data_IF_800986338552
#
_entry.id   IF_800986338552
#
_cell.length_a   1.000
_cell.length_b   1.000
_cell.length_c   1.000
_cell.angle_alpha   90.00
_cell.angle_beta   90.00
_cell.angle_gamma   90.00
#
_symmetry.space_group_name_H-M   'P 1'
#
loop_
_entity.id
_entity.type
_entity.pdbx_description
1 polymer ?
2 non-polymer ?
3 non-polymer ?
4 water ?
#
# COMPACT_ATOMS: atom_id res chain seq x y z
N UNK A 1 15.48 2.60 13.81
CA UNK A 1 14.82 3.75 13.21
C UNK A 1 14.45 3.12 11.87
N UNK A 2 15.30 3.21 10.82
CA UNK A 2 14.82 2.93 9.45
C UNK A 2 15.08 1.54 8.94
N UNK A 3 14.05 0.93 8.36
CA UNK A 3 14.21 -0.40 7.71
C UNK A 3 13.69 -0.27 6.27
N UNK A 4 14.39 -0.93 5.35
CA UNK A 4 14.10 -0.96 3.92
C UNK A 4 13.68 -2.39 3.58
N UNK A 5 12.53 -2.58 2.90
CA UNK A 5 12.12 -4.00 2.66
C UNK A 5 11.57 -4.15 1.25
N UNK A 6 11.45 -5.40 0.83
CA UNK A 6 10.82 -5.76 -0.42
C UNK A 6 10.20 -7.13 -0.20
N UNK A 7 9.17 -7.38 -0.99
CA UNK A 7 8.54 -8.71 -0.89
C UNK A 7 8.29 -9.27 -2.25
N UNK A 8 8.25 -10.58 -2.40
CA UNK A 8 7.81 -11.22 -3.64
C UNK A 8 6.55 -11.95 -3.27
N UNK A 9 5.64 -12.05 -4.23
CA UNK A 9 4.29 -12.59 -3.93
C UNK A 9 3.57 -13.03 -5.16
N UNK A 10 2.45 -13.79 -4.99
CA UNK A 10 1.58 -14.19 -6.09
C UNK A 10 0.28 -13.46 -5.76
N UNK A 11 -0.08 -12.50 -6.60
CA UNK A 11 -1.21 -11.66 -6.35
C UNK A 11 -2.20 -11.80 -7.52
N UNK A 12 -3.48 -11.94 -7.23
CA UNK A 12 -4.41 -12.44 -8.26
C UNK A 12 -5.67 -11.58 -8.37
N UNK A 13 -5.62 -10.41 -7.75
CA UNK A 13 -6.81 -9.56 -7.64
C UNK A 13 -7.69 -9.83 -6.46
N UNK A 14 -7.38 -10.90 -5.75
CA UNK A 14 -8.12 -11.22 -4.50
C UNK A 14 -7.25 -11.28 -3.24
N UNK A 15 -6.15 -12.01 -3.34
CA UNK A 15 -5.28 -12.17 -2.19
C UNK A 15 -3.83 -11.86 -2.64
N UNK A 16 -2.98 -11.63 -1.65
CA UNK A 16 -1.54 -11.49 -1.88
C UNK A 16 -0.87 -12.67 -1.14
N UNK A 17 -0.32 -13.64 -1.89
CA UNK A 17 0.23 -14.83 -1.22
C UNK A 17 1.73 -14.62 -1.13
N UNK A 18 2.22 -14.41 0.09
CA UNK A 18 3.69 -14.08 0.25
C UNK A 18 4.60 -15.23 -0.17
N UNK A 19 5.60 -14.91 -1.02
CA UNK A 19 6.71 -15.80 -1.36
C UNK A 19 7.92 -15.52 -0.45
N UNK A 20 8.36 -14.28 -0.39
CA UNK A 20 9.58 -13.99 0.40
C UNK A 20 9.59 -12.53 0.85
N UNK A 21 10.43 -12.22 1.85
CA UNK A 21 10.56 -10.85 2.33
C UNK A 21 12.03 -10.66 2.71
N UNK A 22 12.57 -9.51 2.28
CA UNK A 22 13.93 -9.08 2.67
C UNK A 22 13.78 -7.78 3.37
N UNK A 23 14.48 -7.64 4.50
CA UNK A 23 14.55 -6.42 5.27
C UNK A 23 15.97 -6.07 5.61
N UNK A 24 16.30 -4.80 5.39
CA UNK A 24 17.64 -4.34 5.75
C UNK A 24 17.50 -3.12 6.63
N UNK A 25 18.27 -3.12 7.71
CA UNK A 25 18.29 -2.01 8.64
C UNK A 25 19.38 -1.07 8.23
N UNK A 26 19.22 0.20 8.60
CA UNK A 26 20.24 1.23 8.40
C UNK A 26 21.53 0.87 9.14
N UNK A 27 21.42 0.11 10.21
CA UNK A 27 22.60 -0.29 10.95
C UNK A 27 23.40 -1.46 10.42
N UNK A 28 22.97 -2.03 9.32
CA UNK A 28 23.69 -3.17 8.69
C UNK A 28 23.05 -4.55 8.83
N UNK A 29 22.14 -4.68 9.79
CA UNK A 29 21.48 -5.95 10.00
C UNK A 29 20.58 -6.28 8.85
N UNK A 30 20.46 -7.58 8.58
CA UNK A 30 19.67 -8.03 7.41
C UNK A 30 18.81 -9.26 7.79
N UNK A 31 17.63 -9.37 7.17
CA UNK A 31 16.71 -10.48 7.37
C UNK A 31 16.12 -10.90 6.04
N UNK A 32 16.10 -12.20 5.80
CA UNK A 32 15.44 -12.74 4.58
C UNK A 32 14.81 -14.07 4.88
N UNK A 33 13.60 -14.29 4.38
CA UNK A 33 12.91 -15.56 4.65
C UNK A 33 12.06 -15.82 3.45
N UNK A 34 11.91 -17.11 3.13
CA UNK A 34 11.06 -17.55 2.06
C UNK A 34 9.93 -18.40 2.71
N UNK A 35 8.68 -18.08 2.43
CA UNK A 35 7.57 -18.82 3.03
C UNK A 35 7.34 -20.25 2.49
N UNK A 36 7.23 -21.22 3.40
CA UNK A 36 6.87 -22.59 3.02
C UNK A 36 5.40 -22.81 2.68
N UNK A 37 4.60 -21.75 2.72
CA UNK A 37 3.17 -21.87 2.69
C UNK A 37 2.51 -21.47 1.38
N UNK A 38 3.21 -20.76 0.46
CA UNK A 38 2.61 -20.40 -0.82
C UNK A 38 2.68 -21.63 -1.75
N UNK A 39 1.78 -21.68 -2.70
CA UNK A 39 1.68 -22.76 -3.70
C UNK A 39 2.34 -22.32 -5.01
N UNK A 40 3.52 -22.88 -5.33
CA UNK A 40 4.19 -22.38 -6.52
C UNK A 40 3.45 -22.68 -7.83
N UNK A 41 2.59 -23.69 -7.82
CA UNK A 41 1.80 -24.03 -9.00
C UNK A 41 0.88 -22.90 -9.46
N UNK A 42 0.40 -21.94 -8.43
CA UNK A 42 -0.46 -20.85 -8.88
C UNK A 42 0.35 -19.80 -9.63
N UNK A 43 1.60 -19.79 -9.45
CA UNK A 43 2.33 -18.65 -9.99
C UNK A 43 2.14 -18.48 -11.49
N UNK A 44 2.01 -17.25 -11.99
CA UNK A 44 2.00 -17.03 -13.45
C UNK A 44 3.40 -17.10 -14.10
N UNK A 45 3.46 -16.88 -15.42
CA UNK A 45 4.76 -16.98 -16.15
C UNK A 45 5.83 -16.08 -15.58
N UNK A 46 5.46 -14.84 -15.29
CA UNK A 46 6.43 -13.85 -14.84
C UNK A 46 7.10 -14.29 -13.51
N UNK A 47 6.27 -14.69 -12.56
CA UNK A 47 6.78 -15.16 -11.26
C UNK A 47 7.61 -16.45 -11.38
N UNK A 48 7.13 -17.39 -12.20
CA UNK A 48 7.85 -18.59 -12.62
C UNK A 48 9.23 -18.25 -13.26
N UNK A 49 9.33 -17.21 -14.06
CA UNK A 49 10.59 -16.91 -14.73
C UNK A 49 11.56 -16.10 -13.87
N UNK A 50 11.03 -15.10 -13.15
CA UNK A 50 11.85 -14.08 -12.52
C UNK A 50 12.03 -14.19 -11.02
N UNK A 51 11.09 -14.88 -10.36
CA UNK A 51 11.13 -15.01 -8.92
C UNK A 51 11.52 -16.41 -8.42
N UNK A 52 10.81 -17.43 -8.85
CA UNK A 52 10.96 -18.77 -8.26
C UNK A 52 12.40 -19.31 -8.46
N UNK A 53 13.01 -19.05 -9.64
CA UNK A 53 14.38 -19.58 -9.88
C UNK A 53 15.42 -19.03 -8.93
N UNK A 54 15.19 -17.85 -8.35
CA UNK A 54 16.11 -17.24 -7.39
C UNK A 54 15.97 -17.67 -5.91
N UNK A 55 14.97 -18.51 -5.62
CA UNK A 55 14.75 -18.94 -4.24
C UNK A 55 15.84 -19.93 -3.87
N UNK A 56 16.29 -19.91 -2.60
CA UNK A 56 17.20 -20.92 -2.06
C UNK A 56 16.72 -22.34 -2.31
N UNK A 57 17.63 -23.32 -2.22
CA UNK A 57 17.28 -24.74 -2.27
C UNK A 57 16.36 -25.14 -1.13
N UNK A 58 15.53 -26.15 -1.36
CA UNK A 58 14.57 -26.75 -0.42
C UNK A 58 15.07 -26.92 1.01
N UNK A 59 16.31 -27.36 1.19
CA UNK A 59 16.78 -27.59 2.57
C UNK A 59 17.39 -26.35 3.24
N UNK A 60 17.37 -25.20 2.59
CA UNK A 60 17.95 -24.01 3.19
C UNK A 60 17.13 -23.66 4.41
N UNK A 61 17.79 -23.21 5.49
CA UNK A 61 17.12 -22.62 6.67
C UNK A 61 16.37 -21.31 6.35
N UNK A 62 16.56 -20.75 5.16
CA UNK A 62 15.82 -19.51 4.80
C UNK A 62 14.31 -19.78 4.63
N UNK A 63 13.95 -21.03 4.38
CA UNK A 63 12.54 -21.43 4.26
C UNK A 63 11.92 -21.56 5.65
N UNK A 64 10.83 -20.82 5.87
CA UNK A 64 10.22 -20.73 7.19
C UNK A 64 8.72 -20.68 7.02
N UNK A 65 8.00 -21.02 8.11
CA UNK A 65 6.57 -20.86 8.13
C UNK A 65 6.21 -19.38 8.34
N UNK A 66 4.96 -19.06 8.02
CA UNK A 66 4.49 -17.67 8.17
C UNK A 66 4.52 -17.24 9.62
N UNK A 67 4.12 -18.14 10.54
CA UNK A 67 4.18 -17.83 11.98
C UNK A 67 5.65 -17.55 12.39
N UNK A 68 6.60 -18.36 11.88
CA UNK A 68 8.01 -18.14 12.25
C UNK A 68 8.50 -16.81 11.70
N UNK A 69 8.13 -16.52 10.46
CA UNK A 69 8.48 -15.19 9.90
C UNK A 69 7.99 -14.06 10.75
N UNK A 70 6.74 -14.13 11.24
CA UNK A 70 6.19 -13.06 12.05
C UNK A 70 7.03 -12.91 13.30
N UNK A 71 7.28 -14.05 13.98
CA UNK A 71 8.13 -14.03 15.16
C UNK A 71 9.52 -13.45 14.89
N UNK A 72 10.13 -13.89 13.77
CA UNK A 72 11.44 -13.37 13.40
C UNK A 72 11.41 -11.80 13.16
N UNK A 73 10.36 -11.32 12.53
CA UNK A 73 10.21 -9.85 12.31
C UNK A 73 9.97 -9.04 13.63
N UNK A 74 9.23 -9.60 14.59
CA UNK A 74 9.01 -8.91 15.82
C UNK A 74 10.37 -8.67 16.52
N UNK A 75 11.19 -9.70 16.50
CA UNK A 75 12.56 -9.56 17.06
C UNK A 75 13.46 -8.65 16.18
N UNK A 76 13.50 -8.90 14.87
CA UNK A 76 14.35 -8.10 13.97
C UNK A 76 14.05 -6.59 13.97
N UNK A 77 12.77 -6.27 13.95
CA UNK A 77 12.36 -4.86 14.01
C UNK A 77 12.46 -4.24 15.43
N UNK A 78 12.81 -5.04 16.44
CA UNK A 78 12.89 -4.51 17.85
C UNK A 78 11.64 -3.84 18.33
N UNK A 79 10.55 -4.55 18.16
CA UNK A 79 9.27 -3.93 18.37
C UNK A 79 9.01 -3.49 19.81
N UNK A 80 9.73 -4.05 20.78
CA UNK A 80 9.66 -3.63 22.21
C UNK A 80 10.80 -2.69 22.64
N UNK A 81 11.72 -2.36 21.72
CA UNK A 81 12.80 -1.42 22.03
C UNK A 81 12.37 0.01 21.92
N UNK A 82 13.25 0.94 22.27
CA UNK A 82 12.81 2.31 22.37
C UNK A 82 12.88 3.07 21.05
N UNK A 83 13.57 2.56 20.00
CA UNK A 83 13.58 3.33 18.76
C UNK A 83 12.20 3.30 18.12
N UNK A 84 11.81 4.42 17.51
CA UNK A 84 10.62 4.44 16.66
C UNK A 84 11.03 3.80 15.34
N UNK A 85 10.17 2.95 14.78
CA UNK A 85 10.42 2.16 13.54
C UNK A 85 9.94 3.01 12.36
N UNK A 86 10.76 3.16 11.33
CA UNK A 86 10.31 3.75 10.09
C UNK A 86 10.48 2.69 9.00
N UNK A 87 9.42 2.35 8.27
CA UNK A 87 9.59 1.40 7.16
C UNK A 87 9.55 2.15 5.84
N UNK A 88 10.40 1.69 4.91
CA UNK A 88 10.53 2.26 3.56
C UNK A 88 10.56 1.12 2.56
N UNK A 89 9.93 1.36 1.40
CA UNK A 89 9.95 0.43 0.29
C UNK A 89 9.87 1.31 -0.97
N UNK A 90 10.19 0.72 -2.09
CA UNK A 90 9.99 1.41 -3.39
C UNK A 90 8.68 0.85 -4.06
N UNK A 91 7.63 1.65 -4.15
CA UNK A 91 6.35 1.30 -4.88
C UNK A 91 5.83 0.19 -3.98
N UNK A 92 5.50 0.61 -2.75
CA UNK A 92 5.29 -0.34 -1.66
C UNK A 92 3.88 -0.63 -1.11
N UNK A 93 2.78 -0.20 -1.77
CA UNK A 93 1.40 -0.56 -1.37
C UNK A 93 1.21 -2.08 -1.10
N UNK A 94 1.46 -2.90 -2.10
CA UNK A 94 1.28 -4.36 -1.94
C UNK A 94 2.30 -4.92 -0.94
N UNK A 95 3.51 -4.36 -0.92
CA UNK A 95 4.48 -4.82 0.07
C UNK A 95 4.02 -4.57 1.46
N UNK A 96 3.39 -3.42 1.67
CA UNK A 96 2.98 -3.08 3.06
C UNK A 96 1.87 -4.04 3.49
N UNK A 97 0.92 -4.28 2.59
CA UNK A 97 -0.16 -5.21 2.94
C UNK A 97 0.41 -6.61 3.17
N UNK A 98 1.34 -7.03 2.31
CA UNK A 98 1.96 -8.38 2.50
C UNK A 98 2.68 -8.49 3.85
N UNK A 99 3.45 -7.47 4.18
CA UNK A 99 4.09 -7.40 5.50
C UNK A 99 3.07 -7.44 6.63
N UNK A 100 2.08 -6.54 6.59
CA UNK A 100 1.17 -6.36 7.70
C UNK A 100 0.33 -7.67 7.84
N UNK A 101 0.05 -8.36 6.72
CA UNK A 101 -0.77 -9.59 6.76
C UNK A 101 -0.09 -10.78 7.43
N UNK A 102 1.20 -10.64 7.77
CA UNK A 102 1.88 -11.67 8.61
C UNK A 102 1.32 -11.62 10.05
N UNK A 103 0.73 -10.51 10.42
CA UNK A 103 -0.03 -10.37 11.67
C UNK A 103 -1.55 -10.59 11.51
N UNK A 104 -2.07 -10.83 10.30
CA UNK A 104 -3.50 -10.92 10.14
C UNK A 104 -4.11 -9.56 9.80
N UNK A 105 -5.22 -9.20 10.46
CA UNK A 105 -5.91 -7.93 10.17
C UNK A 105 -5.14 -6.74 10.65
N UNK A 106 -5.53 -5.56 10.14
CA UNK A 106 -5.01 -4.28 10.60
C UNK A 106 -4.97 -4.10 12.10
N UNK A 107 -6.04 -4.58 12.70
CA UNK A 107 -6.28 -4.63 14.14
C UNK A 107 -5.04 -5.11 14.91
N UNK A 108 -4.39 -6.15 14.37
CA UNK A 108 -3.40 -6.99 15.06
C UNK A 108 -1.93 -6.62 14.87
N UNK A 109 -1.66 -5.55 14.11
CA UNK A 109 -0.33 -5.13 13.87
C UNK A 109 0.22 -4.62 15.21
N UNK A 110 1.41 -5.05 15.60
CA UNK A 110 1.95 -4.59 16.92
C UNK A 110 1.96 -3.07 16.90
N UNK A 111 1.64 -2.43 18.05
CA UNK A 111 1.26 -0.98 18.04
C UNK A 111 2.46 -0.08 17.69
N UNK A 112 3.63 -0.66 17.80
CA UNK A 112 4.90 0.00 17.57
C UNK A 112 5.35 -0.03 16.08
N UNK A 113 4.69 -0.85 15.26
CA UNK A 113 5.01 -0.97 13.79
C UNK A 113 4.10 0.06 13.06
N UNK A 114 4.71 0.84 12.21
CA UNK A 114 3.93 1.96 11.64
C UNK A 114 2.83 1.43 10.69
N UNK A 115 1.70 2.13 10.64
CA UNK A 115 0.60 1.75 9.78
C UNK A 115 0.77 2.16 8.30
N UNK A 116 1.92 2.75 7.98
CA UNK A 116 2.27 3.07 6.61
C UNK A 116 3.81 2.80 6.34
N UNK A 117 4.10 2.57 5.07
CA UNK A 117 5.44 2.44 4.57
C UNK A 117 5.68 3.69 3.71
N UNK A 118 6.83 4.29 3.96
CA UNK A 118 7.30 5.47 3.21
C UNK A 118 7.72 5.03 1.85
N UNK A 119 7.35 5.82 0.85
CA UNK A 119 7.46 5.45 -0.53
C UNK A 119 8.75 6.06 -1.02
N UNK A 120 9.76 5.23 -1.30
CA UNK A 120 11.07 5.74 -1.77
C UNK A 120 10.97 6.42 -3.20
N UNK A 121 10.09 5.89 -4.06
CA UNK A 121 9.85 6.50 -5.37
C UNK A 121 9.31 7.94 -5.21
N UNK A 122 8.55 8.20 -4.16
CA UNK A 122 7.96 9.49 -3.90
C UNK A 122 9.07 10.46 -3.40
N UNK A 123 9.97 9.93 -2.57
CA UNK A 123 11.12 10.73 -2.03
C UNK A 123 12.08 11.07 -3.20
N UNK A 124 12.31 10.11 -4.11
CA UNK A 124 13.18 10.32 -5.22
C UNK A 124 12.70 11.47 -6.07
N UNK A 125 11.42 11.52 -6.39
CA UNK A 125 10.93 12.63 -7.18
C UNK A 125 10.99 13.93 -6.44
N UNK A 126 10.67 13.89 -5.19
CA UNK A 126 10.70 15.09 -4.41
C UNK A 126 12.11 15.76 -4.39
N UNK A 127 13.17 14.95 -4.37
CA UNK A 127 14.55 15.43 -4.25
C UNK A 127 15.14 15.62 -5.64
N UNK A 128 14.29 15.77 -6.65
CA UNK A 128 14.75 16.20 -7.95
C UNK A 128 15.12 15.09 -8.92
N UNK A 129 14.60 13.87 -8.67
CA UNK A 129 14.88 12.74 -9.58
C UNK A 129 16.37 12.57 -9.84
N UNK A 130 17.21 12.48 -8.80
CA UNK A 130 18.67 12.25 -9.05
C UNK A 130 18.93 10.98 -9.86
N UNK A 131 19.90 10.98 -10.78
CA UNK A 131 20.26 9.75 -11.49
C UNK A 131 20.74 8.68 -10.48
N UNK A 132 20.19 7.47 -10.58
CA UNK A 132 20.53 6.39 -9.65
C UNK A 132 21.37 5.37 -10.32
N UNK A 133 22.06 4.53 -9.53
CA UNK A 133 22.78 3.40 -10.13
C UNK A 133 21.79 2.43 -10.78
N UNK A 134 22.27 1.54 -11.69
CA UNK A 134 21.28 0.63 -12.29
C UNK A 134 20.80 -0.36 -11.23
N UNK A 135 19.62 -0.94 -11.44
CA UNK A 135 19.17 -1.99 -10.52
C UNK A 135 20.12 -3.17 -10.64
N UNK A 136 20.30 -3.93 -9.55
CA UNK A 136 21.17 -5.10 -9.65
C UNK A 136 20.66 -6.15 -10.63
N UNK A 137 21.58 -6.99 -11.07
CA UNK A 137 21.29 -8.09 -12.00
C UNK A 137 20.24 -9.01 -11.40
N UNK A 138 20.38 -9.24 -10.09
CA UNK A 138 19.62 -10.23 -9.30
C UNK A 138 18.37 -9.64 -8.67
N UNK A 139 17.80 -8.66 -9.33
CA UNK A 139 16.57 -8.12 -8.86
C UNK A 139 15.56 -9.27 -8.97
N UNK A 140 14.59 -9.16 -8.10
CA UNK A 140 13.52 -10.09 -7.85
C UNK A 140 13.91 -11.11 -6.80
N UNK A 141 15.10 -10.91 -6.25
CA UNK A 141 15.50 -11.65 -5.04
C UNK A 141 15.21 -10.62 -3.95
N UNK A 142 14.30 -10.89 -3.01
CA UNK A 142 13.81 -9.84 -2.11
C UNK A 142 14.89 -9.16 -1.27
N UNK A 143 15.90 -9.91 -0.81
CA UNK A 143 16.98 -9.34 -0.04
C UNK A 143 17.88 -8.42 -0.90
N UNK A 144 18.21 -8.91 -2.10
CA UNK A 144 18.88 -8.01 -3.11
C UNK A 144 18.13 -6.73 -3.28
N UNK A 145 16.84 -6.84 -3.54
CA UNK A 145 16.00 -5.64 -3.76
C UNK A 145 16.01 -4.73 -2.53
N UNK A 146 15.82 -5.32 -1.33
CA UNK A 146 15.81 -4.49 -0.09
C UNK A 146 17.15 -3.71 0.14
N UNK A 147 18.26 -4.44 -0.06
CA UNK A 147 19.56 -3.84 0.01
C UNK A 147 19.68 -2.65 -0.95
N UNK A 148 19.14 -2.82 -2.16
CA UNK A 148 19.32 -1.79 -3.19
C UNK A 148 18.48 -0.59 -2.79
N UNK A 149 17.34 -0.81 -2.11
CA UNK A 149 16.56 0.37 -1.66
C UNK A 149 17.26 1.22 -0.63
N UNK A 150 17.92 0.58 0.33
CA UNK A 150 18.72 1.31 1.34
C UNK A 150 19.88 2.06 0.63
N UNK A 151 20.46 1.47 -0.38
CA UNK A 151 21.45 2.16 -1.16
C UNK A 151 20.92 3.43 -1.85
N UNK A 152 19.81 3.32 -2.54
CA UNK A 152 19.23 4.50 -3.19
C UNK A 152 18.81 5.52 -2.14
N UNK A 153 18.25 5.07 -1.00
CA UNK A 153 17.91 6.03 0.04
C UNK A 153 19.11 6.89 0.47
N UNK A 154 20.21 6.20 0.72
CA UNK A 154 21.45 6.92 1.14
C UNK A 154 21.88 7.88 0.05
N UNK A 155 21.87 7.44 -1.21
CA UNK A 155 22.23 8.40 -2.26
C UNK A 155 21.27 9.55 -2.42
N UNK A 156 19.95 9.27 -2.39
CA UNK A 156 18.95 10.36 -2.50
C UNK A 156 19.03 11.43 -1.42
N UNK A 157 19.31 10.97 -0.21
CA UNK A 157 19.27 11.86 0.96
C UNK A 157 20.65 12.43 1.35
N UNK A 158 21.68 12.23 0.56
CA UNK A 158 23.08 12.46 1.05
C UNK A 158 23.46 13.93 1.33
N UNK A 159 22.59 14.87 0.93
CA UNK A 159 22.85 16.35 1.14
C UNK A 159 21.64 17.08 1.71
N UNK A 160 20.70 16.29 2.24
CA UNK A 160 19.48 16.73 2.88
C UNK A 160 19.76 17.67 4.09
N UNK B 1 -4.38 15.95 -13.38
CA UNK B 1 -3.13 15.63 -12.85
C UNK B 1 -3.55 14.89 -11.48
N UNK B 2 -4.04 15.57 -10.44
CA UNK B 2 -3.98 14.98 -9.01
C UNK B 2 -5.29 14.62 -8.43
N UNK B 3 -5.35 13.39 -7.89
CA UNK B 3 -6.53 12.94 -7.26
C UNK B 3 -6.23 12.42 -5.90
N UNK B 4 -7.14 12.74 -4.98
CA UNK B 4 -7.04 12.39 -3.55
C UNK B 4 -8.16 11.43 -3.22
N UNK B 5 -7.86 10.23 -2.69
CA UNK B 5 -8.93 9.26 -2.50
C UNK B 5 -8.80 8.59 -1.15
N UNK B 6 -9.92 8.02 -0.79
CA UNK B 6 -9.91 7.24 0.42
C UNK B 6 -10.96 6.18 0.30
N UNK B 7 -10.84 5.02 1.00
CA UNK B 7 -11.80 3.96 0.89
C UNK B 7 -12.25 3.46 2.27
N UNK B 8 -13.43 2.86 2.36
CA UNK B 8 -13.77 1.99 3.50
C UNK B 8 -13.93 0.57 3.04
N UNK B 9 -13.78 -0.38 3.98
CA UNK B 9 -13.73 -1.76 3.55
C UNK B 9 -13.78 -2.67 4.76
N UNK B 10 -13.92 -3.97 4.48
CA UNK B 10 -13.93 -4.99 5.51
C UNK B 10 -12.68 -5.83 5.13
N UNK B 11 -11.72 -5.87 6.00
CA UNK B 11 -10.48 -6.53 5.70
C UNK B 11 -10.18 -7.54 6.81
N UNK B 12 -9.85 -8.78 6.45
CA UNK B 12 -9.75 -9.90 7.42
C UNK B 12 -8.39 -10.59 7.35
N UNK B 13 -7.30 -9.87 6.98
CA UNK B 13 -6.02 -10.52 6.87
C UNK B 13 -5.84 -11.29 5.58
N UNK B 14 -6.89 -11.42 4.76
CA UNK B 14 -6.75 -12.13 3.50
C UNK B 14 -7.24 -11.38 2.31
N UNK B 15 -8.47 -10.90 2.38
CA UNK B 15 -9.03 -10.05 1.31
C UNK B 15 -9.36 -8.69 1.81
N UNK B 16 -9.61 -7.76 0.89
CA UNK B 16 -10.07 -6.41 1.25
C UNK B 16 -11.37 -6.24 0.52
N UNK B 17 -12.48 -6.22 1.25
CA UNK B 17 -13.77 -6.22 0.56
C UNK B 17 -14.26 -4.75 0.51
N UNK B 18 -14.31 -4.14 -0.66
CA UNK B 18 -14.57 -2.69 -0.73
C UNK B 18 -15.99 -2.39 -0.25
N UNK B 19 -16.10 -1.43 0.68
CA UNK B 19 -17.43 -0.87 0.99
C UNK B 19 -17.68 0.40 0.12
N UNK B 20 -16.72 1.36 0.16
CA UNK B 20 -17.01 2.62 -0.52
C UNK B 20 -15.69 3.28 -0.96
N UNK B 21 -15.78 4.28 -1.86
CA UNK B 21 -14.57 4.99 -2.23
C UNK B 21 -14.98 6.40 -2.58
N UNK B 22 -14.16 7.31 -2.07
CA UNK B 22 -14.34 8.77 -2.38
C UNK B 22 -13.14 9.18 -3.16
N UNK B 23 -13.34 10.01 -4.20
CA UNK B 23 -12.18 10.49 -4.94
C UNK B 23 -12.45 11.96 -5.22
N UNK B 24 -11.48 12.78 -4.90
CA UNK B 24 -11.64 14.23 -5.17
C UNK B 24 -10.43 14.74 -5.98
N UNK B 25 -10.76 15.44 -7.07
CA UNK B 25 -9.73 15.92 -8.00
C UNK B 25 -9.31 17.33 -7.56
N UNK B 26 -8.04 17.64 -7.76
CA UNK B 26 -7.58 18.96 -7.42
C UNK B 26 -8.40 20.04 -8.16
N UNK B 27 -8.99 19.68 -9.27
CA UNK B 27 -9.77 20.62 -10.05
C UNK B 27 -11.18 20.89 -9.55
N UNK B 28 -11.63 20.13 -8.56
CA UNK B 28 -12.93 20.36 -7.95
C UNK B 28 -13.93 19.22 -8.06
N UNK B 29 -13.68 18.30 -9.00
CA UNK B 29 -14.65 17.24 -9.30
C UNK B 29 -14.54 16.22 -8.16
N UNK B 30 -15.67 15.61 -7.85
CA UNK B 30 -15.74 14.69 -6.71
C UNK B 30 -16.53 13.51 -7.14
N UNK B 31 -16.02 12.31 -6.79
CA UNK B 31 -16.73 11.08 -7.05
C UNK B 31 -16.89 10.29 -5.73
N UNK B 32 -18.09 9.72 -5.55
CA UNK B 32 -18.32 8.83 -4.40
C UNK B 32 -19.22 7.68 -4.80
N UNK B 33 -18.87 6.44 -4.38
CA UNK B 33 -19.76 5.33 -4.64
C UNK B 33 -19.65 4.33 -3.50
N UNK B 34 -20.71 3.53 -3.34
CA UNK B 34 -20.78 2.46 -2.31
C UNK B 34 -21.08 1.20 -3.06
N UNK B 35 -20.28 0.17 -2.80
CA UNK B 35 -20.45 -1.10 -3.51
C UNK B 35 -21.70 -1.92 -3.04
N UNK B 36 -22.47 -2.40 -3.99
CA UNK B 36 -23.62 -3.23 -3.72
C UNK B 36 -23.16 -4.65 -3.50
N UNK B 37 -21.85 -4.88 -3.50
CA UNK B 37 -21.36 -6.26 -3.49
C UNK B 37 -20.72 -6.74 -2.24
N UNK B 38 -20.44 -5.84 -1.28
CA UNK B 38 -19.90 -6.25 0.04
C UNK B 38 -21.05 -6.81 0.85
N UNK B 39 -20.72 -7.78 1.68
CA UNK B 39 -21.69 -8.36 2.62
C UNK B 39 -21.63 -7.66 3.99
N UNK B 40 -22.67 -6.90 4.37
CA UNK B 40 -22.56 -6.14 5.64
C UNK B 40 -22.50 -7.07 6.85
N UNK B 41 -22.94 -8.33 6.67
CA UNK B 41 -22.92 -9.33 7.76
C UNK B 41 -21.50 -9.69 8.15
N UNK B 42 -20.58 -9.57 7.23
CA UNK B 42 -19.17 -9.81 7.46
C UNK B 42 -18.41 -8.66 8.18
N UNK B 43 -19.02 -7.48 8.27
CA UNK B 43 -18.40 -6.39 9.02
C UNK B 43 -18.13 -6.74 10.45
N UNK B 44 -16.97 -6.30 10.94
CA UNK B 44 -16.62 -6.37 12.36
C UNK B 44 -17.34 -5.27 13.13
N UNK B 45 -17.28 -5.34 14.47
CA UNK B 45 -17.88 -4.34 15.36
C UNK B 45 -17.51 -2.91 15.03
N UNK B 46 -16.22 -2.67 14.81
CA UNK B 46 -15.76 -1.34 14.50
C UNK B 46 -16.43 -0.77 13.20
N UNK B 47 -16.43 -1.59 12.13
CA UNK B 47 -16.99 -1.15 10.85
C UNK B 47 -18.50 -0.98 11.00
N UNK B 48 -19.12 -1.90 11.69
CA UNK B 48 -20.57 -1.76 12.02
C UNK B 48 -20.88 -0.49 12.76
N UNK B 49 -19.97 -0.10 13.68
CA UNK B 49 -20.13 1.12 14.47
C UNK B 49 -19.84 2.40 13.68
N UNK B 50 -18.70 2.44 13.01
CA UNK B 50 -18.21 3.70 12.43
C UNK B 50 -18.46 3.91 10.92
N UNK B 51 -18.66 2.82 10.22
CA UNK B 51 -18.70 2.94 8.78
C UNK B 51 -20.13 2.81 8.23
N UNK B 52 -20.80 1.70 8.55
CA UNK B 52 -22.07 1.36 7.91
C UNK B 52 -23.15 2.40 8.15
N UNK B 53 -23.22 2.96 9.36
CA UNK B 53 -24.33 3.90 9.58
C UNK B 53 -24.22 5.19 8.78
N UNK B 54 -23.02 5.50 8.29
CA UNK B 54 -22.85 6.72 7.49
C UNK B 54 -23.13 6.59 6.00
N UNK B 55 -23.34 5.37 5.52
CA UNK B 55 -23.63 5.10 4.13
C UNK B 55 -24.97 5.72 3.71
N UNK B 56 -25.11 6.08 2.43
CA UNK B 56 -26.38 6.66 1.92
C UNK B 56 -27.50 5.66 2.12
N UNK B 57 -28.76 6.17 2.17
CA UNK B 57 -29.88 5.24 2.09
C UNK B 57 -29.80 4.35 0.82
N UNK B 58 -30.31 3.11 0.95
CA UNK B 58 -30.23 2.05 -0.03
C UNK B 58 -30.84 2.45 -1.38
N UNK B 59 -31.79 3.39 -1.38
CA UNK B 59 -32.36 3.86 -2.65
C UNK B 59 -31.46 4.82 -3.49
N UNK B 60 -30.41 5.36 -2.87
CA UNK B 60 -29.56 6.34 -3.54
C UNK B 60 -28.81 5.69 -4.71
N UNK B 61 -28.64 6.45 -5.80
CA UNK B 61 -27.94 5.97 -7.00
C UNK B 61 -26.43 5.96 -6.69
N UNK B 62 -26.06 6.42 -5.50
CA UNK B 62 -24.64 6.31 -5.07
C UNK B 62 -24.23 4.84 -4.85
N UNK B 63 -25.20 3.96 -4.68
CA UNK B 63 -24.93 2.52 -4.53
C UNK B 63 -24.74 1.97 -5.92
N UNK B 64 -23.61 1.31 -6.15
CA UNK B 64 -23.20 0.93 -7.50
C UNK B 64 -22.53 -0.45 -7.47
N UNK B 65 -22.62 -1.22 -8.58
CA UNK B 65 -21.91 -2.53 -8.65
C UNK B 65 -20.43 -2.20 -8.80
N UNK B 66 -19.61 -3.20 -8.56
CA UNK B 66 -18.14 -3.01 -8.76
C UNK B 66 -17.77 -2.73 -10.21
N UNK B 67 -18.49 -3.31 -11.20
CA UNK B 67 -18.20 -3.02 -12.60
C UNK B 67 -18.50 -1.58 -12.90
N UNK B 68 -19.58 -1.08 -12.30
CA UNK B 68 -19.96 0.33 -12.50
C UNK B 68 -18.94 1.25 -11.88
N UNK B 69 -18.43 0.88 -10.73
CA UNK B 69 -17.45 1.77 -10.03
C UNK B 69 -16.18 1.77 -10.89
N UNK B 70 -15.74 0.61 -11.39
CA UNK B 70 -14.57 0.62 -12.27
C UNK B 70 -14.75 1.55 -13.48
N UNK B 71 -15.90 1.38 -14.15
CA UNK B 71 -16.15 2.17 -15.32
C UNK B 71 -16.25 3.66 -14.95
N UNK B 72 -16.91 3.94 -13.82
CA UNK B 72 -17.07 5.31 -13.38
C UNK B 72 -15.66 5.93 -13.15
N UNK B 73 -14.74 5.16 -12.54
CA UNK B 73 -13.40 5.69 -12.28
C UNK B 73 -12.53 5.84 -13.54
N UNK B 74 -12.64 4.94 -14.51
CA UNK B 74 -11.92 5.14 -15.76
C UNK B 74 -12.34 6.50 -16.42
N UNK B 75 -13.62 6.84 -16.33
CA UNK B 75 -14.08 8.16 -16.79
C UNK B 75 -13.62 9.32 -15.93
N UNK B 76 -13.84 9.13 -14.62
CA UNK B 76 -13.47 10.13 -13.66
C UNK B 76 -11.99 10.49 -13.61
N UNK B 77 -11.12 9.49 -13.75
CA UNK B 77 -9.71 9.72 -13.77
C UNK B 77 -9.17 10.12 -15.13
N UNK B 78 -10.04 10.12 -16.11
CA UNK B 78 -9.70 10.51 -17.46
C UNK B 78 -8.57 9.67 -18.01
N UNK B 79 -8.73 8.36 -17.98
CA UNK B 79 -7.60 7.50 -18.23
C UNK B 79 -7.13 7.55 -19.67
N UNK B 80 -8.03 7.94 -20.53
CA UNK B 80 -7.73 8.14 -21.92
C UNK B 80 -7.21 9.55 -22.27
N UNK B 81 -7.17 10.45 -21.31
CA UNK B 81 -6.98 11.94 -21.52
C UNK B 81 -5.55 12.48 -21.68
N UNK B 82 -5.44 13.82 -21.87
CA UNK B 82 -4.10 14.50 -22.02
C UNK B 82 -3.20 14.57 -20.75
N UNK B 83 -3.77 15.04 -19.63
CA UNK B 83 -3.07 15.13 -18.34
C UNK B 83 -2.45 13.79 -17.77
N UNK B 84 -1.26 13.86 -17.16
CA UNK B 84 -0.67 12.75 -16.39
C UNK B 84 -1.53 12.58 -15.13
N UNK B 85 -1.67 11.35 -14.62
CA UNK B 85 -2.49 11.05 -13.40
C UNK B 85 -1.56 10.83 -12.16
N UNK B 86 -1.83 11.50 -11.05
CA UNK B 86 -1.14 11.29 -9.81
C UNK B 86 -2.20 10.98 -8.76
N UNK B 87 -2.08 9.83 -8.10
CA UNK B 87 -2.99 9.45 -7.04
C UNK B 87 -2.37 9.73 -5.70
N UNK B 88 -3.17 10.26 -4.79
CA UNK B 88 -2.70 10.58 -3.41
C UNK B 88 -3.70 10.02 -2.40
N UNK B 89 -3.17 9.48 -1.30
CA UNK B 89 -4.03 9.15 -0.14
C UNK B 89 -3.20 9.33 1.12
N UNK B 90 -3.85 9.30 2.28
CA UNK B 90 -3.18 9.35 3.55
C UNK B 90 -3.11 7.94 4.16
N UNK B 91 -1.93 7.40 4.32
CA UNK B 91 -1.68 6.10 4.95
C UNK B 91 -2.50 5.13 4.15
N UNK B 92 -2.18 5.00 2.87
CA UNK B 92 -3.05 4.35 1.91
C UNK B 92 -2.60 3.12 1.17
N UNK B 93 -1.80 2.28 1.78
CA UNK B 93 -1.45 0.98 1.24
C UNK B 93 -2.70 0.14 0.96
N UNK B 94 -3.51 -0.13 1.98
CA UNK B 94 -4.77 -0.89 1.71
C UNK B 94 -5.71 -0.13 0.76
N UNK B 95 -5.73 1.20 0.82
CA UNK B 95 -6.56 1.95 -0.12
C UNK B 95 -6.09 1.72 -1.58
N UNK B 96 -4.77 1.68 -1.80
CA UNK B 96 -4.26 1.50 -3.14
C UNK B 96 -4.58 0.11 -3.66
N UNK B 97 -4.46 -0.91 -2.79
CA UNK B 97 -4.80 -2.26 -3.20
C UNK B 97 -6.31 -2.32 -3.49
N UNK B 98 -7.14 -1.73 -2.62
CA UNK B 98 -8.60 -1.74 -2.84
C UNK B 98 -8.95 -1.10 -4.17
N UNK B 99 -8.30 0.02 -4.48
CA UNK B 99 -8.55 0.65 -5.75
C UNK B 99 -8.16 -0.24 -6.89
N UNK B 100 -6.94 -0.76 -6.87
CA UNK B 100 -6.45 -1.54 -8.02
C UNK B 100 -7.28 -2.78 -8.22
N UNK B 101 -7.78 -3.38 -7.12
CA UNK B 101 -8.51 -4.61 -7.25
C UNK B 101 -9.88 -4.41 -7.88
N UNK B 102 -10.29 -3.13 -8.08
CA UNK B 102 -11.46 -2.92 -8.97
C UNK B 102 -11.17 -3.35 -10.41
N UNK B 103 -9.89 -3.40 -10.76
CA UNK B 103 -9.52 -3.87 -12.11
C UNK B 103 -8.99 -5.30 -12.10
N UNK B 104 -8.64 -5.81 -10.95
CA UNK B 104 -8.17 -7.21 -10.94
C UNK B 104 -6.76 -7.29 -10.35
N UNK B 105 -5.94 -8.22 -10.85
CA UNK B 105 -4.54 -8.27 -10.47
C UNK B 105 -3.86 -6.96 -10.90
N UNK B 106 -2.73 -6.63 -10.30
CA UNK B 106 -2.14 -5.28 -10.55
C UNK B 106 -1.84 -4.98 -12.05
N UNK B 107 -1.46 -6.02 -12.75
CA UNK B 107 -1.44 -6.18 -14.19
C UNK B 107 -2.52 -5.47 -14.98
N UNK B 108 -3.75 -5.58 -14.48
CA UNK B 108 -4.95 -5.22 -15.21
C UNK B 108 -5.25 -3.74 -15.08
N UNK B 109 -4.49 -3.00 -14.26
CA UNK B 109 -4.72 -1.60 -14.02
C UNK B 109 -4.51 -0.88 -15.39
N UNK B 110 -5.36 0.13 -15.74
CA UNK B 110 -5.12 0.79 -17.03
C UNK B 110 -3.71 1.34 -17.11
N UNK B 111 -3.11 1.31 -18.32
CA UNK B 111 -1.72 1.74 -18.52
C UNK B 111 -1.35 3.10 -17.98
N UNK B 112 -2.31 4.01 -17.98
CA UNK B 112 -2.06 5.38 -17.48
C UNK B 112 -2.29 5.61 -15.98
N UNK B 113 -2.87 4.64 -15.25
CA UNK B 113 -2.99 4.79 -13.76
C UNK B 113 -1.65 4.42 -13.14
N UNK B 114 -1.12 5.26 -12.24
CA UNK B 114 0.10 5.03 -11.53
C UNK B 114 0.09 3.72 -10.75
N UNK B 115 1.23 3.08 -10.69
CA UNK B 115 1.37 1.87 -9.95
C UNK B 115 1.69 2.11 -8.49
N UNK B 116 1.70 3.36 -8.09
CA UNK B 116 1.85 3.65 -6.69
C UNK B 116 0.94 4.82 -6.36
N UNK B 117 0.57 4.95 -5.09
CA UNK B 117 -0.17 6.14 -4.60
C UNK B 117 0.79 6.94 -3.78
N UNK B 118 0.91 8.26 -4.00
CA UNK B 118 1.76 9.08 -3.16
C UNK B 118 1.10 9.19 -1.78
N UNK B 119 1.96 9.20 -0.76
CA UNK B 119 1.55 9.08 0.63
C UNK B 119 1.57 10.46 1.22
N UNK B 120 0.39 11.01 1.45
CA UNK B 120 0.21 12.38 1.91
C UNK B 120 0.81 12.57 3.33
N UNK B 121 0.79 11.51 4.15
CA UNK B 121 1.42 11.67 5.46
C UNK B 121 2.94 11.83 5.37
N UNK B 122 3.52 11.24 4.33
CA UNK B 122 4.95 11.30 4.13
C UNK B 122 5.27 12.72 3.70
N UNK B 123 4.45 13.31 2.81
CA UNK B 123 4.72 14.66 2.39
C UNK B 123 4.62 15.58 3.62
N UNK B 124 3.54 15.40 4.38
CA UNK B 124 3.27 16.19 5.61
C UNK B 124 4.47 16.20 6.57
N UNK B 125 4.99 15.00 6.90
CA UNK B 125 6.18 14.86 7.70
C UNK B 125 7.39 15.53 7.07
N UNK B 126 7.50 15.41 5.75
CA UNK B 126 8.70 15.95 5.07
C UNK B 126 8.75 17.46 5.12
N UNK B 127 7.58 18.07 5.21
CA UNK B 127 7.46 19.50 5.30
C UNK B 127 7.35 20.02 6.75
N UNK B 128 7.69 19.21 7.73
CA UNK B 128 7.79 19.63 9.15
C UNK B 128 6.46 19.50 9.85
N UNK B 129 5.57 18.63 9.36
CA UNK B 129 4.29 18.49 10.05
C UNK B 129 3.56 19.81 10.37
N UNK B 130 3.28 20.66 9.36
CA UNK B 130 2.51 21.93 9.61
C UNK B 130 1.14 21.66 10.20
N UNK B 131 0.59 22.60 11.00
CA UNK B 131 -0.70 22.36 11.63
C UNK B 131 -1.84 22.15 10.60
N UNK B 132 -2.56 21.05 10.72
CA UNK B 132 -3.73 20.72 9.85
C UNK B 132 -5.07 21.06 10.52
N UNK B 133 -6.17 21.24 9.74
CA UNK B 133 -7.41 21.42 10.55
C UNK B 133 -7.79 20.12 11.29
N UNK B 134 -8.60 20.21 12.38
CA UNK B 134 -9.01 18.98 13.08
C UNK B 134 -9.84 18.05 12.15
N UNK B 135 -9.83 16.75 12.44
CA UNK B 135 -10.48 15.78 11.58
C UNK B 135 -11.97 16.19 11.46
N UNK B 136 -12.61 15.95 10.30
CA UNK B 136 -14.04 16.25 10.18
C UNK B 136 -14.88 15.40 11.14
N UNK B 137 -16.06 15.90 11.50
CA UNK B 137 -16.97 15.16 12.37
C UNK B 137 -17.34 13.79 11.76
N UNK B 138 -17.47 13.77 10.44
CA UNK B 138 -17.97 12.59 9.74
C UNK B 138 -16.87 11.71 9.14
N UNK B 139 -15.81 11.52 9.89
CA UNK B 139 -14.77 10.62 9.45
C UNK B 139 -15.34 9.24 9.32
N UNK B 140 -14.70 8.44 8.49
CA UNK B 140 -15.11 7.13 8.12
C UNK B 140 -16.25 7.11 7.11
N UNK B 141 -16.55 8.27 6.55
CA UNK B 141 -17.28 8.44 5.31
C UNK B 141 -16.22 8.69 4.27
N UNK B 142 -16.13 7.87 3.23
CA UNK B 142 -14.90 7.90 2.44
C UNK B 142 -14.81 9.23 1.62
N UNK B 143 -15.96 9.84 1.27
CA UNK B 143 -15.88 11.10 0.53
C UNK B 143 -15.44 12.26 1.47
N UNK B 144 -15.99 12.32 2.68
CA UNK B 144 -15.57 13.29 3.66
C UNK B 144 -14.04 13.18 3.87
N UNK B 145 -13.58 11.93 3.99
CA UNK B 145 -12.16 11.69 4.25
C UNK B 145 -11.30 12.15 3.03
N UNK B 146 -11.77 11.82 1.81
CA UNK B 146 -11.08 12.20 0.58
C UNK B 146 -10.99 13.71 0.42
N UNK B 147 -12.11 14.37 0.69
CA UNK B 147 -12.13 15.81 0.72
C UNK B 147 -11.10 16.40 1.67
N UNK B 148 -11.00 15.79 2.85
CA UNK B 148 -10.09 16.28 3.90
C UNK B 148 -8.65 16.12 3.43
N UNK B 149 -8.38 15.07 2.65
CA UNK B 149 -7.02 14.90 2.15
C UNK B 149 -6.60 15.99 1.17
N UNK B 150 -7.44 16.36 0.22
CA UNK B 150 -7.18 17.53 -0.65
C UNK B 150 -6.95 18.79 0.19
N UNK B 151 -7.80 19.03 1.18
CA UNK B 151 -7.65 20.16 2.08
C UNK B 151 -6.24 20.18 2.69
N UNK B 152 -5.79 19.08 3.28
CA UNK B 152 -4.46 18.91 3.88
C UNK B 152 -3.40 19.21 2.83
N UNK B 153 -3.58 18.69 1.61
CA UNK B 153 -2.54 18.84 0.59
C UNK B 153 -2.34 20.34 0.24
N UNK B 154 -3.44 20.99 0.05
CA UNK B 154 -3.47 22.43 -0.22
C UNK B 154 -2.80 23.23 0.90
N UNK B 155 -3.12 22.90 2.13
CA UNK B 155 -2.44 23.52 3.25
C UNK B 155 -0.93 23.27 3.29
N UNK B 156 -0.50 22.04 2.99
CA UNK B 156 0.89 21.59 3.14
C UNK B 156 1.73 22.27 2.06
N UNK B 157 1.14 22.45 0.89
CA UNK B 157 1.84 22.96 -0.30
C UNK B 157 1.57 24.46 -0.45
N UNK B 158 0.85 25.05 0.53
CA UNK B 158 0.45 26.49 0.46
C UNK B 158 1.65 27.43 0.30
X LIG C 1 9.39 -6.88 -7.42
X LIG C 1 10.32 -8.04 -7.60
X LIG C 1 9.56 -6.32 -6.07
X LIG C 1 9.56 -5.99 -8.61
X LIG C 1 7.82 -7.27 -7.58
X LIG C 1 7.09 -7.91 -6.46
X LIG C 1 5.93 -8.74 -6.94
X LIG C 1 5.11 -8.00 -7.89
X LIG C 1 6.35 -9.95 -7.74
X LIG C 1 6.74 -11.01 -6.85
X LIG C 1 5.17 -10.23 -8.66
X LIG C 1 4.09 -10.85 -8.00
X LIG C 1 4.74 -8.79 -9.04
X LIG C 1 5.32 -8.20 -10.29
X LIG C 1 6.34 -7.24 -10.36
X LIG C 1 6.67 -6.84 -11.60
X LIG C 1 5.79 -7.59 -12.39
X LIG C 1 5.61 -7.67 -13.79
X LIG C 1 6.34 -6.93 -14.65
X LIG C 1 4.66 -8.55 -14.29
X LIG C 1 3.93 -9.29 -13.42
X LIG C 1 4.00 -9.29 -12.08
X LIG C 1 4.96 -8.42 -11.61
X LIG D 1 9.02 -4.68 -5.00
X LIG E 1 -3.70 8.48 10.83
X LIG E 1 -2.44 9.23 10.45
X LIG E 1 -3.51 7.56 11.99
X LIG E 1 -4.86 9.44 11.02
X LIG E 1 -4.08 7.50 9.61
X LIG E 1 -5.42 7.04 9.47
X LIG E 1 -5.55 5.91 8.46
X LIG E 1 -4.62 4.84 8.79
X LIG E 1 -6.89 5.21 8.57
X LIG E 1 -7.86 6.00 7.88
X LIG E 1 -6.66 3.86 7.91
X LIG E 1 -7.06 3.87 6.53
X LIG E 1 -5.14 3.65 8.17
X LIG E 1 -4.83 2.50 9.06
X LIG E 1 -5.35 2.24 10.33
X LIG E 1 -4.89 1.13 10.87
X LIG E 1 -3.99 0.61 9.90
X LIG E 1 -3.14 -0.55 9.83
X LIG E 1 -3.08 -1.44 10.85
X LIG E 1 -2.34 -0.77 8.70
X LIG E 1 -2.45 0.15 7.71
X LIG E 1 -3.19 1.28 7.65
X LIG E 1 -3.94 1.46 8.77
X LIG F 1 -10.71 4.86 7.60
X LIG F 1 -10.36 5.43 6.29
X LIG F 1 -10.03 5.35 8.85
X LIG F 1 -12.19 4.95 7.87
X LIG F 1 -10.29 3.32 7.53
X LIG F 1 -10.38 2.53 6.34
X LIG F 1 -10.84 1.11 6.77
X LIG F 1 -9.79 0.60 7.68
X LIG F 1 -12.09 1.00 7.60
X LIG F 1 -13.23 0.94 6.76
X LIG F 1 -11.88 -0.31 8.40
X LIG F 1 -12.02 -1.46 7.67
X LIG F 1 -10.38 -0.21 8.68
X LIG F 1 -10.08 0.42 9.97
X LIG F 1 -9.52 1.66 10.13
X LIG F 1 -9.34 1.96 11.42
X LIG F 1 -9.80 0.86 12.12
X LIG F 1 -9.87 0.59 13.53
X LIG F 1 -9.43 1.43 14.48
X LIG F 1 -10.39 -0.61 13.87
X LIG F 1 -10.82 -1.48 12.92
X LIG F 1 -10.80 -1.34 11.57
X LIG F 1 -10.26 -0.13 11.24
X LIG G 1 -8.34 6.16 5.39
X LIG H 1 -12.04 6.71 5.54
X LIG I 1 -19.87 -5.84 -10.89
#
# INVERSE_FOLDING_TARGET
>A
VRYFYDTEFIEDGHTIELISIGVVAEDGREYYAVSTEFDPERAGSWVRTHVLPKLPPPASQLWRSRQQIRLDLEEFLRIDGTDSIELWAWVGAYDHVALCQLWGPMTALPPTVPRFTRELRQLWEDRGCPRMPPRPRDVHDALVDARDQLRRFRLITSTDDAGRGAAR
>B
VRYFYDTEFIEDGHTIELISIGVVAEDGREYYAVSTEFDPERAGSWVRTHVLPKLPPPASQLWRSRQQIRLDLEEFLRIDGTDSIELWAWVGAYDHVALCQLWGPMTALPPTVPRFTRELRQLWEDRGCPRMPPRPRDVHDALVDARDQLRRFRLITSTDDAGRGAAR
>C hetero
1 AMP P O1P O2P O3P O5' C5' C4' O4' C3' O3' C2' O2' C1' N9 C8 N7 C5 C6 N6 N1 C2 N3 C4
>D hetero
1 MG MG
>E hetero
1 AMP P O1P O2P O3P O5' C5' C4' O4' C3' O3' C2' O2' C1' N9 C8 N7 C5 C6 N6 N1 C2 N3 C4
>F hetero
1 AMP P O1P O2P O3P O5' C5' C4' O4' C3' O3' C2' O2' C1' N9 C8 N7 C5 C6 N6 N1 C2 N3 C4
>G hetero
1 MG MG
>H hetero
1 MG MG
>I hetero
1 MG MG
#
